data_IF_388870249642
#
_entry.id   IF_388870249642
#
_cell.length_a   1.000
_cell.length_b   1.000
_cell.length_c   1.000
_cell.angle_alpha   90.00
_cell.angle_beta   90.00
_cell.angle_gamma   90.00
#
_symmetry.space_group_name_H-M   'P 1'
#
loop_
_entity.id
_entity.type
_entity.pdbx_description
1 polymer ?
#
# COMPACT_ATOMS: atom_id res chain seq x y z
N UNK A 1 19.11 -6.97 -34.46
CA UNK A 1 18.00 -6.35 -34.34
C UNK A 1 17.00 -7.15 -32.90
N UNK A 2 17.02 -8.05 -32.98
CA UNK A 2 16.38 -8.90 -31.66
C UNK A 2 16.68 -8.51 -29.90
N UNK A 3 17.80 -8.03 -30.10
CA UNK A 3 18.08 -7.42 -28.69
C UNK A 3 17.88 -6.29 -28.13
N UNK A 4 17.12 -5.62 -28.39
CA UNK A 4 16.61 -4.55 -28.08
C UNK A 4 14.85 -4.79 -27.84
N UNK A 5 14.05 -5.67 -28.44
CA UNK A 5 12.49 -5.60 -27.73
C UNK A 5 12.12 -6.03 -26.69
N UNK A 6 13.30 -7.39 -26.23
CA UNK A 6 13.00 -8.35 -24.75
C UNK A 6 13.23 -7.19 -23.45
N UNK A 7 13.66 -6.53 -23.32
CA UNK A 7 13.53 -5.76 -22.21
C UNK A 7 12.53 -4.77 -22.36
N UNK A 8 11.87 -3.83 -23.37
CA UNK A 8 10.49 -3.35 -23.38
C UNK A 8 9.23 -4.68 -23.04
N UNK A 9 9.22 -5.38 -23.78
CA UNK A 9 8.14 -6.60 -23.53
C UNK A 9 8.24 -7.10 -22.04
N UNK A 10 8.89 -7.27 -21.84
CA UNK A 10 9.23 -7.63 -20.24
C UNK A 10 9.01 -7.03 -19.29
N UNK A 11 9.22 -5.33 -19.58
CA UNK A 11 8.50 -4.70 -18.72
C UNK A 11 7.11 -3.86 -18.97
N UNK A 12 6.90 -3.78 -20.18
CA UNK A 12 5.21 -4.12 -20.70
C UNK A 12 4.43 -4.72 -20.17
N UNK A 13 4.74 -6.57 -19.81
CA UNK A 13 4.11 -7.67 -19.18
C UNK A 13 3.88 -6.88 -17.90
N UNK A 14 5.22 -6.85 -16.93
CA UNK A 14 5.45 -6.36 -15.86
C UNK A 14 4.59 -4.97 -15.31
N UNK A 15 4.46 -4.11 -16.15
CA UNK A 15 3.29 -2.73 -15.84
C UNK A 15 2.03 -3.49 -15.85
N UNK A 16 1.67 -4.24 -16.95
CA UNK A 16 0.43 -4.70 -17.14
C UNK A 16 -0.26 -5.36 -15.83
N UNK A 17 0.84 -6.12 -15.15
CA UNK A 17 0.49 -6.95 -14.38
C UNK A 17 0.12 -6.23 -12.61
N UNK A 18 0.97 -5.04 -12.67
CA UNK A 18 0.98 -4.23 -11.79
C UNK A 18 -0.27 -3.62 -11.48
N UNK A 19 -0.96 -3.09 -12.78
CA UNK A 19 -2.01 -2.46 -13.09
C UNK A 19 -3.13 -3.63 -12.40
N UNK A 20 -3.02 -4.56 -12.79
CA UNK A 20 -4.27 -5.56 -12.70
C UNK A 20 -3.87 -5.47 -11.55
N UNK A 21 -2.73 -5.81 -10.30
CA UNK A 21 -3.06 -6.27 -9.31
C UNK A 21 -3.46 -4.94 -8.10
N UNK A 22 -3.06 -3.88 -8.78
CA UNK A 22 -4.10 -2.65 -8.44
C UNK A 22 -5.32 -2.77 -8.36
N UNK A 23 -6.19 -2.94 -9.43
CA UNK A 23 -7.39 -2.57 -9.78
C UNK A 23 -7.84 -3.91 -9.11
N UNK A 24 -7.14 -5.26 -8.77
CA UNK A 24 -8.10 -6.10 -8.03
C UNK A 24 -7.61 -6.07 -6.24
N UNK A 25 -6.33 -5.74 -5.77
CA UNK A 25 -6.78 -4.66 -4.67
C UNK A 25 -7.93 -3.95 -4.11
N UNK A 26 -8.00 -2.87 -4.89
CA UNK A 26 -9.12 -2.29 -4.15
C UNK A 26 -10.50 -2.59 -4.50
N UNK A 27 -10.84 -3.26 -5.28
CA UNK A 27 -11.78 -4.20 -5.39
C UNK A 27 -12.29 -5.32 -4.37
N UNK A 28 -11.10 -5.94 -4.31
CA UNK A 28 -11.31 -7.01 -3.02
C UNK A 28 -11.31 -6.59 -1.60
N UNK A 29 -10.50 -5.12 -1.47
CA UNK A 29 -10.71 -4.43 0.14
C UNK A 29 -11.95 -4.25 0.13
N UNK A 30 -12.22 -3.14 -1.16
CA UNK A 30 -13.75 -2.44 -0.85
C UNK A 30 -14.85 -3.48 -0.36
N UNK A 31 -14.83 -4.72 -1.33
CA UNK A 31 -15.81 -6.24 -1.15
C UNK A 31 -16.02 -6.42 0.67
N UNK A 32 -14.13 -6.45 0.96
CA UNK A 32 -14.38 -6.59 2.53
C UNK A 32 -14.73 -6.19 3.50
N UNK A 33 -14.87 -4.65 3.16
CA UNK A 33 -15.35 -3.38 4.01
C UNK A 33 -17.01 -3.64 3.50
N UNK A 34 -17.72 -3.93 2.57
CA UNK A 34 -18.66 -3.83 2.26
C UNK A 34 -19.34 -5.28 3.40
N UNK A 35 -18.56 -6.42 2.62
CA UNK A 35 -18.64 -7.69 3.67
C UNK A 35 -18.95 -6.98 5.63
N UNK A 36 -17.94 -6.80 5.25
CA UNK A 36 -18.37 -6.25 7.39
C UNK A 36 -19.47 -5.39 7.71
N UNK A 37 -19.64 -4.37 6.91
CA UNK A 37 -21.20 -3.75 6.94
C UNK A 37 -22.12 -4.62 6.80
N UNK A 38 -22.01 -5.50 5.77
CA UNK A 38 -23.45 -6.50 6.08
C UNK A 38 -23.76 -7.55 6.97
N UNK A 39 -22.26 -7.75 7.67
CA UNK A 39 -22.95 -8.48 8.71
C UNK A 39 -23.22 -8.02 10.37
N UNK A 40 -22.21 -6.81 10.38
CA UNK A 40 -22.23 -5.56 11.52
C UNK A 40 -23.66 -4.75 11.60
N UNK A 41 -24.23 -4.57 10.69
CA UNK A 41 -24.99 -3.47 10.29
C UNK A 41 -23.96 -2.20 9.86
N UNK A 42 -23.29 -2.04 10.29
CA UNK A 42 -22.47 -0.38 11.13
C UNK A 42 -20.80 -0.57 9.82
N UNK A 43 -20.71 0.51 9.06
CA UNK A 43 -19.92 0.95 8.21
C UNK A 43 -18.73 0.89 9.23
N UNK A 44 -17.15 0.59 8.84
CA UNK A 44 -16.01 0.91 9.52
C UNK A 44 -15.85 2.01 9.15
N UNK A 45 -15.88 3.30 10.19
CA UNK A 45 -15.56 4.69 10.12
C UNK A 45 -14.28 4.97 11.13
N UNK A 46 -13.53 5.96 10.89
CA UNK A 46 -13.05 6.69 11.75
C UNK A 46 -13.76 7.19 13.59
N UNK A 47 -15.23 7.59 13.46
CA UNK A 47 -15.74 7.36 14.98
C UNK A 47 -15.82 6.46 15.63
N UNK A 48 -16.11 5.07 15.06
CA UNK A 48 -16.45 3.78 15.74
C UNK A 48 -15.14 3.24 15.15
N UNK A 49 -13.85 3.57 14.81
CA UNK A 49 -12.94 2.74 14.88
C UNK A 49 -12.41 2.67 16.37
N UNK A 50 -11.59 1.65 16.45
CA UNK A 50 -10.75 1.06 17.86
C UNK A 50 -9.10 0.86 16.99
N UNK A 51 -8.17 1.54 17.66
CA UNK A 51 -7.18 0.87 17.65
C UNK A 51 -6.90 -0.31 17.04
N UNK A 52 -6.10 -0.46 16.22
CA UNK A 52 -5.94 -2.01 15.76
C UNK A 52 -6.52 -3.15 15.53
N UNK A 53 -8.13 -2.24 14.95
CA UNK A 53 -8.87 -3.56 14.82
C UNK A 53 -9.17 -3.68 13.28
N UNK A 54 -8.74 -3.02 12.04
CA UNK A 54 -8.71 -2.93 11.52
C UNK A 54 -8.24 -4.01 10.46
N UNK A 55 -7.06 -4.70 11.20
CA UNK A 55 -5.73 -5.57 10.96
C UNK A 55 -7.00 -7.20 10.84
N UNK A 56 -7.58 -8.00 12.03
CA UNK A 56 -8.22 -8.75 12.24
C UNK A 56 -10.05 -8.18 11.54
N UNK A 57 -10.11 -7.17 11.26
CA UNK A 57 -11.38 -7.12 10.40
C UNK A 57 -11.49 -7.41 9.07
N UNK A 58 -10.71 -6.71 8.17
CA UNK A 58 -9.75 -7.18 6.69
C UNK A 58 -9.26 -8.66 6.69
N UNK A 59 -8.52 -9.56 7.79
CA UNK A 59 -8.19 -10.80 7.71
C UNK A 59 -9.43 -11.51 7.67
N UNK A 60 -10.62 -11.58 8.18
CA UNK A 60 -11.94 -11.89 8.11
C UNK A 60 -12.69 -12.33 6.94
N UNK A 61 -12.33 -11.38 5.83
CA UNK A 61 -13.27 -10.99 4.75
C UNK A 61 -11.96 -11.21 3.73
N UNK A 62 -10.75 -11.19 3.94
CA UNK A 62 -9.50 -11.32 3.05
C UNK A 62 -8.99 -12.88 3.33
N UNK A 63 -8.55 -13.61 1.81
CA UNK A 63 -8.30 -14.77 1.80
C UNK A 63 -6.56 -14.44 2.14
N UNK A 64 -6.62 -14.53 3.51
CA UNK A 64 -5.17 -14.43 4.19
C UNK A 64 -4.39 -15.78 4.06
N UNK A 65 -2.76 -15.76 3.90
CA UNK A 65 -2.52 -17.37 4.06
C UNK A 65 -0.84 -16.70 5.25
N UNK A 66 -0.95 -16.00 5.48
CA UNK A 66 0.26 -15.15 6.42
C UNK A 66 -0.38 -13.79 7.26
N UNK A 67 0.17 -14.07 8.72
CA UNK A 67 -0.39 -13.22 9.69
C UNK A 67 1.07 -12.86 9.83
N UNK A 68 1.73 -11.88 8.96
CA UNK A 68 2.56 -10.83 9.76
C UNK A 68 2.99 -10.40 11.21
N UNK A 69 1.81 -10.12 11.83
CA UNK A 69 1.63 -9.35 13.32
C UNK A 69 1.46 -8.02 13.60
N UNK A 70 1.91 -7.32 14.06
CA UNK A 70 1.83 -6.07 14.46
C UNK A 70 2.82 -5.38 14.30
N UNK A 71 3.56 -4.47 12.99
CA UNK A 71 4.59 -3.85 13.11
C UNK A 71 5.90 -4.29 13.53
N UNK A 72 6.16 -4.86 14.21
CA UNK A 72 7.76 -5.25 14.47
C UNK A 72 8.29 -6.52 14.65
N UNK A 73 7.43 -7.87 14.15
CA UNK A 73 8.16 -8.91 14.55
C UNK A 73 8.12 -9.97 12.94
N UNK A 74 8.96 -10.16 12.46
CA UNK A 74 9.20 -10.58 10.65
C UNK A 74 8.35 -12.22 11.46
N UNK A 75 7.52 -12.73 10.96
CA UNK A 75 7.36 -14.09 10.98
C UNK A 75 7.76 -15.08 9.78
N UNK A 76 7.88 -14.21 8.75
CA UNK A 76 8.23 -15.11 7.65
C UNK A 76 9.21 -14.26 6.58
N UNK A 77 9.71 -14.51 5.53
CA UNK A 77 10.57 -13.81 4.15
C UNK A 77 9.48 -13.00 3.52
N UNK A 78 8.08 -13.50 3.66
CA UNK A 78 6.63 -12.41 3.08
C UNK A 78 6.42 -11.19 3.75
N UNK A 79 6.80 -11.53 4.87
CA UNK A 79 6.47 -10.38 6.24
C UNK A 79 8.00 -8.91 6.00
N UNK A 80 7.49 -7.87 6.20
CA UNK A 80 8.11 -6.91 6.31
C UNK A 80 8.90 -6.73 7.73
N UNK A 81 10.01 -6.86 7.96
CA UNK A 81 10.73 -7.41 9.35
C UNK A 81 10.98 -5.39 9.40
N UNK A 82 10.56 -5.23 10.80
CA UNK A 82 10.30 -4.36 11.93
C UNK A 82 9.84 -3.65 11.30
N UNK A 83 8.24 -2.79 11.00
CA UNK A 83 8.05 -1.83 10.25
C UNK A 83 8.17 -0.39 10.74
N UNK A 84 7.93 -0.59 12.08
CA UNK A 84 8.33 1.09 13.21
C UNK A 84 8.41 1.66 14.49
N UNK A 85 9.25 0.52 14.83
CA UNK A 85 9.11 0.23 16.22
C UNK A 85 10.39 1.75 16.72
N UNK A 86 9.83 2.10 17.85
CA UNK A 86 10.85 3.33 18.31
C UNK A 86 11.96 2.65 18.96
N UNK A 87 12.10 1.63 19.25
CA UNK A 87 13.07 1.22 19.42
C UNK A 87 14.01 0.32 18.38
N UNK A 88 14.37 1.32 18.15
CA UNK A 88 15.53 1.27 16.82
C UNK A 88 16.37 -0.08 17.21
N UNK A 89 16.37 -0.53 16.60
CA UNK A 89 17.60 -1.78 16.19
C UNK A 89 18.23 -1.44 14.79
N UNK A 90 19.99 -1.20 15.19
CA UNK A 90 20.25 -0.82 14.18
C UNK A 90 20.21 -2.27 12.82
N UNK A 91 20.05 -3.35 13.31
CA UNK A 91 20.15 -4.01 12.38
C UNK A 91 18.85 -4.38 11.19
N UNK A 92 17.97 -3.94 11.82
CA UNK A 92 16.59 -3.34 11.00
C UNK A 92 16.28 -1.90 9.61
N UNK A 93 17.72 -1.59 10.09
CA UNK A 93 17.73 -0.57 9.10
C UNK A 93 17.57 -1.15 7.29
N UNK A 94 17.65 -2.71 7.42
CA UNK A 94 16.93 -3.04 6.12
C UNK A 94 15.53 -2.98 5.52
N UNK A 95 14.26 -3.00 6.94
CA UNK A 95 13.58 -3.07 6.45
C UNK A 95 13.03 -1.19 5.63
N UNK A 96 13.90 -0.26 6.70
CA UNK A 96 13.40 1.08 6.29
C UNK A 96 14.19 1.20 4.85
N UNK A 97 15.07 0.40 4.59
CA UNK A 97 15.41 0.60 2.99
C UNK A 97 15.08 -0.17 2.03
N UNK A 98 14.04 -0.89 2.19
CA UNK A 98 13.16 -1.83 1.36
C UNK A 98 12.24 -1.11 0.94
N UNK A 99 12.05 -0.02 0.79
CA UNK A 99 10.66 0.71 -0.20
C UNK A 99 11.18 1.95 -0.21
N UNK A 100 11.19 2.64 -1.16
CA UNK A 100 11.50 3.52 -1.89
C UNK A 100 10.37 4.61 -2.32
N UNK A 101 10.82 5.92 -2.32
CA UNK A 101 9.43 6.74 -2.81
C UNK A 101 9.48 6.82 -3.97
N UNK A 102 8.28 7.29 -5.02
CA UNK A 102 8.25 7.21 -6.21
C UNK A 102 9.01 7.60 -7.00
N UNK A 103 9.94 8.31 -6.72
CA UNK A 103 11.11 8.54 -7.21
C UNK A 103 12.04 8.28 -7.78
N UNK A 104 12.06 7.26 -6.33
CA UNK A 104 13.71 5.94 -6.23
C UNK A 104 14.74 6.70 -4.95
N UNK A 105 14.12 7.72 -4.99
CA UNK A 105 15.45 8.94 -4.45
C UNK A 105 15.70 9.00 -3.14
N UNK A 106 14.93 8.41 -2.19
CA UNK A 106 14.13 8.58 -0.92
C UNK A 106 13.44 7.21 -0.06
N UNK A 107 13.82 6.49 0.82
CA UNK A 107 13.65 5.81 1.53
C UNK A 107 11.62 6.29 2.16
N UNK A 108 10.66 5.74 2.08
CA UNK A 108 9.43 5.82 2.69
C UNK A 108 9.06 6.23 4.07
N UNK A 109 8.51 6.82 4.66
CA UNK A 109 8.72 6.77 6.17
C UNK A 109 7.39 5.22 6.40
N UNK A 110 7.81 4.51 6.93
CA UNK A 110 7.52 3.45 7.52
C UNK A 110 6.27 3.49 8.48
N UNK A 111 6.15 4.40 9.19
CA UNK A 111 5.24 4.81 10.56
C UNK A 111 4.18 5.04 10.12
N UNK A 112 3.74 5.08 8.72
CA UNK A 112 2.40 5.03 8.60
C UNK A 112 1.71 3.65 7.85
N UNK A 113 2.82 2.62 7.92
CA UNK A 113 2.54 1.19 7.14
C UNK A 113 2.63 0.53 8.55
N UNK A 114 2.59 -0.14 10.05
CA UNK A 114 3.23 -0.35 11.32
C UNK A 114 2.31 -1.07 11.78
N UNK A 115 1.07 -0.69 11.47
CA UNK A 115 0.09 -1.22 12.98
C UNK A 115 -0.21 -2.49 12.36
N UNK A 116 -0.02 -3.28 11.57
CA UNK A 116 -0.27 -4.66 11.23
C UNK A 116 -0.26 -5.08 9.61
N UNK A 117 0.09 -5.86 9.83
CA UNK A 117 0.79 -6.16 8.03
C UNK A 117 0.10 -7.83 8.00
N UNK A 118 0.05 -8.44 6.84
CA UNK A 118 -0.68 -10.06 6.34
C UNK A 118 -0.35 -10.24 4.94
N UNK A 119 -0.30 -11.22 4.58
CA UNK A 119 -0.42 -11.48 3.27
C UNK A 119 -1.39 -12.54 2.61
N UNK A 120 -2.35 -11.92 1.09
CA UNK A 120 -2.62 -12.62 0.94
C UNK A 120 -2.44 -13.74 -0.25
N UNK A 121 -3.67 -14.29 -0.42
CA UNK A 121 -3.00 -15.85 -1.15
C UNK A 121 -2.56 -15.12 -2.19
N UNK A 122 -3.02 -14.50 -2.68
CA UNK A 122 -1.98 -14.40 -4.19
C UNK A 122 -0.93 -13.88 -4.17
N UNK A 123 -0.55 -13.40 -2.95
CA UNK A 123 1.06 -13.00 -2.54
C UNK A 123 1.20 -11.57 -2.68
N UNK A 124 0.41 -10.67 -2.34
CA UNK A 124 0.00 -9.42 -2.18
C UNK A 124 0.46 -9.41 -0.59
N UNK A 125 0.79 -7.71 -0.24
CA UNK A 125 1.19 -8.02 1.08
C UNK A 125 0.45 -6.79 1.69
N UNK A 126 -0.51 -7.19 2.61
CA UNK A 126 -1.08 -5.92 3.20
C UNK A 126 -0.48 -4.97 4.18
N UNK A 127 -0.66 -3.81 4.28
CA UNK A 127 0.68 -2.96 5.66
C UNK A 127 -1.01 -2.02 6.00
N UNK A 128 -1.08 -1.64 7.31
CA UNK A 128 -1.90 -1.20 7.51
C UNK A 128 -1.67 -0.05 8.33
N UNK A 129 -1.99 1.26 8.58
CA UNK A 129 -2.32 2.43 9.57
C UNK A 129 -3.18 2.63 10.66
N UNK A 130 -3.80 2.00 11.67
CA UNK A 130 -4.98 2.15 12.72
C UNK A 130 -4.67 2.46 14.20
N UNK A 131 -3.41 2.70 14.44
CA UNK A 131 -3.06 3.25 15.56
C UNK A 131 -3.75 4.29 16.24
N UNK A 132 -4.09 5.32 15.56
CA UNK A 132 -4.97 6.43 15.65
C UNK A 132 -6.29 6.70 15.18
N UNK A 133 -6.93 7.20 15.82
CA UNK A 133 -8.58 6.83 15.50
C UNK A 133 -8.87 8.35 14.74
N UNK A 134 -7.90 9.08 14.05
CA UNK A 134 -8.09 10.39 13.17
C UNK A 134 -7.62 9.64 11.82
N UNK A 135 -7.37 8.51 11.36
CA UNK A 135 -6.81 8.14 9.91
C UNK A 135 -7.09 6.49 10.36
N UNK A 136 -7.40 5.85 8.98
CA UNK A 136 -7.31 4.25 8.70
C UNK A 136 -6.53 4.30 7.03
N UNK A 137 -5.66 3.71 7.01
CA UNK A 137 -4.74 3.45 6.03
C UNK A 137 -4.33 1.88 5.42
N UNK A 138 -4.92 1.59 4.29
CA UNK A 138 -4.79 0.27 3.49
C UNK A 138 -3.94 0.63 2.74
N UNK A 139 -2.32 0.51 2.75
CA UNK A 139 -1.45 -0.03 1.67
C UNK A 139 -1.29 -1.57 1.33
N UNK A 140 -1.39 -1.78 -0.31
CA UNK A 140 -1.15 -3.19 -0.63
C UNK A 140 -0.11 -2.87 -1.63
N UNK A 141 0.82 -3.96 -1.33
CA UNK A 141 1.99 -4.58 -2.68
C UNK A 141 1.34 -5.39 -3.27
N UNK A 142 1.11 -4.94 -4.56
CA UNK A 142 0.31 -5.66 -4.94
C UNK A 142 0.87 -7.47 -5.64
N UNK A 143 2.60 -6.86 -5.64
CA UNK A 143 3.52 -8.21 -5.88
C UNK A 143 4.18 -8.91 -4.79
N UNK A 144 4.12 -8.20 -3.62
CA UNK A 144 4.44 -8.52 -2.56
C UNK A 144 5.89 -8.33 -2.26
N UNK A 145 6.52 -8.13 -1.00
CA UNK A 145 7.48 -7.73 -0.52
C UNK A 145 8.70 -8.12 -1.18
N UNK A 146 8.78 -9.28 -1.75
CA UNK A 146 10.31 -10.20 -2.22
C UNK A 146 10.17 -9.95 -3.88
N UNK A 147 9.38 -9.14 -4.37
CA UNK A 147 9.31 -8.54 -5.97
C UNK A 147 9.41 -7.34 -6.02
N UNK A 148 10.73 -6.91 -6.35
CA UNK A 148 10.76 -5.78 -6.77
C UNK A 148 9.98 -4.53 -8.26
N UNK A 149 9.44 -3.44 -7.84
CA UNK A 149 10.43 -2.35 -7.50
C UNK A 149 10.65 -2.31 -6.16
N UNK A 150 9.69 -2.43 -4.92
CA UNK A 150 9.27 -2.01 -3.98
C UNK A 150 9.18 -0.29 -3.58
N UNK A 151 8.39 0.24 -4.55
CA UNK A 151 8.31 1.85 -4.58
C UNK A 151 6.31 2.23 -4.39
N UNK A 152 6.80 2.95 -3.87
CA UNK A 152 5.24 3.94 -3.29
C UNK A 152 5.22 4.11 -4.41
N UNK A 153 3.74 4.04 -5.11
CA UNK A 153 3.24 4.34 -6.31
C UNK A 153 3.71 3.27 -7.26
N UNK A 154 4.65 2.67 -7.39
CA UNK A 154 4.97 1.64 -7.96
C UNK A 154 4.38 0.13 -8.06
N UNK A 155 4.18 -0.40 -7.39
CA UNK A 155 3.83 -1.85 -6.37
C UNK A 155 2.81 -1.68 -5.25
N UNK A 156 3.46 -0.64 -4.16
CA UNK A 156 2.72 -0.30 -3.09
C UNK A 156 2.06 0.86 -3.22
N UNK A 157 0.54 0.33 -3.01
CA UNK A 157 -0.92 1.22 -3.38
C UNK A 157 -1.03 2.00 -1.80
N UNK A 158 -1.83 3.03 -1.61
CA UNK A 158 -1.98 3.20 -0.37
C UNK A 158 -3.51 3.75 -0.58
N UNK A 159 -4.58 3.59 0.50
CA UNK A 159 -6.17 3.87 0.66
C UNK A 159 -6.35 4.36 1.51
N UNK A 160 -7.03 5.47 1.82
CA UNK A 160 -7.72 5.70 2.93
C UNK A 160 -8.93 5.64 3.16
N UNK A 161 -9.65 5.02 4.53
CA UNK A 161 -10.82 5.18 4.58
C UNK A 161 -11.41 6.61 5.08
N UNK A 162 -12.77 7.00 4.61
CA UNK A 162 -13.21 8.01 5.02
C UNK A 162 -14.09 8.11 6.15
N UNK A 163 -14.41 9.50 6.57
CA UNK A 163 -15.62 9.24 7.25
C UNK A 163 -17.21 8.93 7.13
N UNK A 164 -17.02 8.77 6.41
CA UNK A 164 -18.29 7.74 5.75
C UNK A 164 -17.82 5.92 5.68
N UNK A 165 -16.88 5.93 5.89
CA UNK A 165 -16.41 4.33 5.54
C UNK A 165 -16.20 3.66 4.40
N UNK A 166 -15.80 4.71 3.51
CA UNK A 166 -15.64 4.51 1.94
C UNK A 166 -13.83 4.55 1.69
N UNK A 167 -13.89 3.56 0.94
CA UNK A 167 -12.18 3.01 1.00
C UNK A 167 -11.82 4.10 -0.51
N UNK A 168 -11.18 5.29 -0.35
CA UNK A 168 -10.85 5.93 -1.19
C UNK A 168 -9.36 5.35 -1.72
N UNK A 169 -9.31 5.67 -3.01
CA UNK A 169 -7.47 5.54 -3.23
C UNK A 169 -7.15 6.79 -3.26
N UNK A 170 -5.77 6.61 -2.21
CA UNK A 170 -4.77 7.58 -2.03
C UNK A 170 -4.79 9.09 -2.86
N UNK A 171 -4.59 10.27 -2.87
CA UNK A 171 -4.25 11.13 -3.75
C UNK A 171 -5.80 11.69 -4.09
N UNK A 172 -6.80 11.12 -4.26
CA UNK A 172 -8.04 11.87 -4.67
C UNK A 172 -8.49 12.89 -3.28
N UNK A 173 -9.01 14.08 -3.95
CA UNK A 173 -9.51 14.98 -3.42
C UNK A 173 -10.33 14.63 -2.21
N UNK A 174 -9.93 15.05 -0.61
CA UNK A 174 -10.37 14.73 0.42
C UNK A 174 -9.74 13.50 1.26
N UNK A 175 -8.71 12.89 0.60
CA UNK A 175 -7.33 11.92 1.24
C UNK A 175 -6.21 12.72 1.56
N UNK A 176 -5.79 12.52 3.32
CA UNK A 176 -4.52 13.33 3.11
C UNK A 176 -3.05 13.07 2.37
N UNK A 177 -2.96 12.75 1.53
CA UNK A 177 -1.97 13.20 0.83
C UNK A 177 -2.30 13.28 -0.46
N UNK A 178 -3.36 14.00 -0.56
CA UNK A 178 -3.87 14.82 -2.03
C UNK A 178 -3.25 16.28 -1.88
N UNK A 179 -2.74 16.42 -3.58
CA UNK A 179 -2.19 17.93 -3.17
C UNK A 179 -2.53 18.06 -4.67
N UNK A 180 -2.69 19.43 -4.67
CA UNK A 180 -2.73 20.38 -6.01
C UNK A 180 -1.51 20.45 -6.45
N UNK A 181 -0.19 20.42 -6.48
CA UNK A 181 1.29 20.61 -6.52
C UNK A 181 1.86 19.31 -6.99
N UNK A 182 1.28 18.20 -7.07
CA UNK A 182 1.94 16.61 -7.40
C UNK A 182 3.12 16.66 -6.17
N UNK A 183 2.94 17.09 -4.78
CA UNK A 183 3.86 16.64 -3.92
C UNK A 183 4.11 14.81 -2.73
N UNK A 184 2.91 14.35 -3.82
CA UNK A 184 2.94 13.04 -3.22
C UNK A 184 2.63 12.19 -4.60
N UNK A 185 2.91 12.87 -5.66
CA UNK A 185 3.03 12.13 -6.78
C UNK A 185 3.67 12.63 -7.59
N UNK A 186 5.37 12.70 -7.76
CA UNK A 186 5.93 13.53 -8.31
C UNK A 186 7.21 12.35 -8.69
N UNK A 187 7.87 12.58 -9.88
CA UNK A 187 9.09 12.60 -10.20
C UNK A 187 10.43 13.59 -9.76
N UNK A 188 10.11 15.07 -8.85
CA UNK A 188 10.58 15.41 -8.72
C UNK A 188 10.81 15.75 -6.99
N UNK A 189 9.73 15.58 -6.61
CA UNK A 189 8.97 15.86 -5.33
C UNK A 189 10.24 15.01 -4.25
N UNK A 190 10.16 15.77 -3.16
CA UNK A 190 11.56 15.47 -1.66
C UNK A 190 10.51 14.83 -1.02
N UNK A 191 9.38 14.89 -0.72
CA UNK A 191 8.71 13.83 0.75
C UNK A 191 8.94 12.67 0.50
N UNK A 192 8.98 12.23 2.18
CA UNK A 192 9.21 10.53 2.42
C UNK A 192 7.88 10.15 1.67
N UNK A 193 6.81 10.30 1.61
CA UNK A 193 5.54 9.80 0.92
C UNK A 193 5.03 10.54 0.12
N UNK A 194 5.96 10.44 -0.80
CA UNK A 194 6.17 11.07 -2.65
C UNK A 194 5.99 9.21 -2.89
N UNK A 195 4.72 9.75 -3.39
CA UNK A 195 4.11 7.66 -3.84
C UNK A 195 2.32 7.58 -3.60
N UNK A 196 2.75 8.14 -2.35
CA UNK A 196 1.40 8.37 -1.24
C UNK A 196 -0.17 8.40 -2.10
N UNK A 197 0.30 9.88 -2.70
CA UNK A 197 -1.09 10.36 -3.54
C UNK A 197 -1.04 9.48 -5.00
N UNK A 198 0.06 8.69 -5.61
CA UNK A 198 -0.10 7.90 -7.01
C UNK A 198 -1.75 7.14 -7.31
N UNK A 199 -2.13 6.77 -5.82
CA UNK A 199 -2.96 5.66 -6.04
C UNK A 199 -4.11 6.18 -7.27
N UNK A 200 -4.72 7.43 -6.66
CA UNK A 200 -5.83 7.76 -7.61
C UNK A 200 -5.29 7.88 -9.45
N UNK A 201 -4.22 8.81 -9.30
CA UNK A 201 -3.39 8.52 -10.84
C UNK A 201 -3.38 7.11 -11.70
N UNK A 202 -2.48 6.60 -11.00
CA UNK A 202 -2.87 4.67 -11.38
C UNK A 202 -3.95 4.32 -11.64
N UNK A 203 -5.01 4.06 -10.82
CA UNK A 203 -6.36 3.69 -10.76
C UNK A 203 -7.11 4.57 -11.98
N UNK A 204 -6.64 5.67 -12.58
CA UNK A 204 -7.26 6.45 -13.53
C UNK A 204 -6.64 7.03 -14.64
N UNK A 205 -5.60 7.46 -14.57
CA UNK A 205 -4.98 7.14 -15.89
C UNK A 205 -4.06 6.52 -16.45
N UNK A 206 -4.79 6.12 -17.79
CA UNK A 206 -4.64 4.69 -18.61
C UNK A 206 -3.23 4.99 -19.09
N UNK A 207 -2.48 5.47 -18.82
CA UNK A 207 -0.87 5.61 -19.26
C UNK A 207 0.35 5.60 -18.51
N UNK A 208 -0.66 5.90 -16.92
CA UNK A 208 0.14 5.76 -15.75
C UNK A 208 1.30 5.03 -15.26
N UNK A 209 0.91 3.37 -15.47
CA UNK A 209 2.15 2.30 -15.69
C UNK A 209 3.59 2.50 -16.60
N UNK A 210 3.02 3.18 -18.19
CA UNK A 210 4.04 3.37 -18.64
C UNK A 210 4.72 4.56 -18.91
N UNK A 211 4.60 5.96 -18.00
CA UNK A 211 5.50 6.28 -17.65
C UNK A 211 5.83 6.54 -16.59
N UNK A 212 6.42 5.21 -15.73
CA UNK A 212 6.63 4.85 -14.55
C UNK A 212 8.20 5.74 -14.66
N UNK A 213 8.39 6.52 -13.20
CA UNK A 213 10.09 6.82 -13.00
C UNK A 213 10.97 5.75 -12.88
N UNK A 214 12.09 6.12 -13.26
CA UNK A 214 13.11 4.46 -13.36
C UNK A 214 13.88 4.51 -12.39
#
# INVERSE_FOLDING_TARGET
>A
VAVITLPAVINNSRNKQLEAGLKRAYSVTSQALDMYQAETGERYTLENAEKYTLKPILMKYLKTVEDCGFGTNKVNESCIPNTGNSNYDPDNNKARASYKTYNGKKEINLNFFDDGQFVMNDGSLVLLENEITTRAYISIDVNGYNKNPNRLGHDLFMFQIDDKGKLLPMGVKGTDYYSTIDAFCSSTATSSMNGAGCTYHALTDKDYFKNLPK
#
